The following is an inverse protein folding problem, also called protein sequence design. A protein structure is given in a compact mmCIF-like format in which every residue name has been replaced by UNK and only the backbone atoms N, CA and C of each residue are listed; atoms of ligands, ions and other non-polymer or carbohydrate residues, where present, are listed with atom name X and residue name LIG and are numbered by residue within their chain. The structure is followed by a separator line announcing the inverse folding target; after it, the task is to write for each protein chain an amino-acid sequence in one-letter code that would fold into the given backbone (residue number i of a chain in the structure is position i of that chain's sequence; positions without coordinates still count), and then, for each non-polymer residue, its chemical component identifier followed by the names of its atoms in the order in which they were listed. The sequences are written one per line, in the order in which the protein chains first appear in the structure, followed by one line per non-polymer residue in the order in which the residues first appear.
data_IF_644572842289
#
_entry.id   IF_644572842289
#
_cell.length_a   1.000
_cell.length_b   1.000
_cell.length_c   1.000
_cell.angle_alpha   90.00
_cell.angle_beta   90.00
_cell.angle_gamma   90.00
#
_symmetry.space_group_name_H-M   'P 1'
#
loop_
_entity.id
_entity.type
_entity.pdbx_description
1 polymer ?
#
# COMPACT_ATOMS: atom_id res chain seq x y z
N UNK A 1 -50.98 -48.36 9.42
CA UNK A 1 -51.47 -46.51 9.52
C UNK A 1 -49.80 -45.99 9.46
N UNK A 2 -49.52 -45.67 8.74
CA UNK A 2 -47.73 -45.30 8.06
C UNK A 2 -47.69 -43.79 8.89
N UNK A 3 -46.99 -43.70 9.91
CA UNK A 3 -46.54 -41.98 10.41
C UNK A 3 -45.18 -41.97 9.39
N UNK A 4 -45.00 -40.49 8.69
CA UNK A 4 -44.17 -40.07 8.63
C UNK A 4 -43.68 -38.76 9.36
N UNK A 5 -42.21 -38.91 9.66
CA UNK A 5 -41.52 -37.48 10.09
C UNK A 5 -41.96 -36.58 9.11
N UNK A 6 -42.50 -35.45 9.10
CA UNK A 6 -42.39 -33.98 8.45
C UNK A 6 -40.76 -33.74 8.08
N UNK A 7 -40.45 -33.14 7.01
CA UNK A 7 -38.89 -32.72 6.84
C UNK A 7 -39.30 -31.66 8.02
N UNK A 8 -37.68 -31.36 9.06
CA UNK A 8 -37.54 -30.33 9.51
C UNK A 8 -37.11 -29.76 8.78
N UNK A 9 -37.47 -28.53 8.33
CA UNK A 9 -37.22 -26.81 7.96
C UNK A 9 -35.80 -26.56 8.72
N UNK A 10 -34.85 -26.60 8.30
CA UNK A 10 -33.73 -26.00 8.72
C UNK A 10 -33.65 -24.28 8.89
N UNK A 11 -34.53 -23.95 9.95
CA UNK A 11 -34.13 -22.41 9.97
C UNK A 11 -32.95 -21.76 9.96
N UNK A 12 -33.38 -21.45 8.20
CA UNK A 12 -32.63 -20.08 7.19
C UNK A 12 -31.84 -19.10 8.18
N UNK A 13 -30.50 -19.17 9.12
CA UNK A 13 -29.64 -18.73 9.52
C UNK A 13 -29.86 -17.17 8.78
N UNK A 14 -29.16 -16.45 9.54
CA UNK A 14 -28.68 -14.80 9.21
C UNK A 14 -28.01 -15.15 7.45
N UNK A 15 -28.07 -14.24 6.18
CA UNK A 15 -27.42 -14.07 5.24
C UNK A 15 -25.67 -13.69 5.56
N UNK A 16 -24.83 -14.17 4.89
CA UNK A 16 -23.69 -13.92 5.70
C UNK A 16 -22.98 -13.25 4.21
N UNK A 17 -22.37 -12.23 4.10
CA UNK A 17 -21.50 -11.72 2.79
C UNK A 17 -20.16 -12.30 2.89
N UNK A 18 -19.49 -12.47 1.52
CA UNK A 18 -18.58 -13.21 1.06
C UNK A 18 -17.65 -12.16 0.14
N UNK A 19 -17.19 -11.52 0.15
CA UNK A 19 -15.93 -10.88 -1.11
C UNK A 19 -15.45 -11.64 -1.52
N UNK A 20 -15.31 -12.20 -2.92
CA UNK A 20 -14.03 -12.86 -3.49
C UNK A 20 -13.82 -11.70 -4.52
N UNK A 21 -12.21 -11.66 -3.91
CA UNK A 21 -11.44 -11.02 -4.80
C UNK A 21 -10.67 -11.67 -5.59
N UNK A 22 -10.92 -11.79 -7.39
CA UNK A 22 -10.45 -12.21 -8.00
C UNK A 22 -8.77 -12.08 -8.25
N UNK A 23 -8.20 -13.12 -8.55
CA UNK A 23 -6.61 -12.73 -8.97
C UNK A 23 -6.51 -14.09 -9.66
N UNK A 24 -7.30 -14.96 -9.47
CA UNK A 24 -6.95 -16.37 -10.52
C UNK A 24 -7.39 -16.69 -11.48
N UNK A 25 -6.91 -17.66 -12.05
CA UNK A 25 -6.97 -17.63 -13.92
C UNK A 25 -8.42 -18.10 -13.67
N UNK A 26 -9.04 -17.67 -15.04
CA UNK A 26 -10.17 -17.80 -15.51
C UNK A 26 -11.39 -19.08 -15.10
N UNK A 27 -10.93 -20.10 -15.42
CA UNK A 27 -11.53 -21.69 -14.93
C UNK A 27 -11.27 -21.96 -13.56
N UNK A 28 -10.50 -21.33 -12.48
CA UNK A 28 -10.68 -21.52 -10.96
C UNK A 28 -11.89 -20.31 -10.45
N UNK A 29 -12.01 -19.29 -11.16
CA UNK A 29 -12.73 -18.31 -10.71
C UNK A 29 -14.38 -18.57 -10.97
N UNK A 30 -14.37 -19.17 -12.02
CA UNK A 30 -16.14 -19.76 -12.08
C UNK A 30 -16.26 -20.39 -11.07
N UNK A 31 -15.44 -22.09 -11.29
CA UNK A 31 -15.44 -22.60 -10.02
C UNK A 31 -15.65 -22.41 -8.85
N UNK A 32 -14.62 -21.48 -8.13
CA UNK A 32 -14.78 -20.85 -7.02
C UNK A 32 -16.03 -20.28 -6.77
N UNK A 33 -16.63 -19.39 -7.62
CA UNK A 33 -17.93 -19.01 -7.36
C UNK A 33 -19.19 -20.00 -7.45
N UNK A 34 -19.20 -20.79 -8.30
CA UNK A 34 -20.11 -22.30 -8.16
C UNK A 34 -19.68 -22.59 -6.99
N UNK A 35 -18.85 -22.84 -6.64
CA UNK A 35 -18.59 -23.61 -4.89
C UNK A 35 -18.83 -23.05 -3.46
N UNK A 36 -19.00 -21.60 -3.68
CA UNK A 36 -19.22 -20.39 -2.42
C UNK A 36 -21.15 -20.38 -2.55
N UNK A 37 -21.71 -20.95 -4.24
CA UNK A 37 -23.17 -20.76 -4.32
C UNK A 37 -23.64 -21.66 -3.73
N UNK A 38 -23.68 -23.08 -3.43
CA UNK A 38 -23.62 -23.84 -2.89
C UNK A 38 -24.04 -23.72 -1.40
N UNK A 39 -23.15 -22.62 -0.78
CA UNK A 39 -23.79 -22.50 0.71
C UNK A 39 -25.27 -21.62 0.69
N UNK A 40 -26.06 -21.81 0.91
CA UNK A 40 -27.19 -21.55 0.43
C UNK A 40 -27.62 -19.81 1.55
N UNK A 41 -26.84 -19.97 2.29
CA UNK A 41 -26.92 -18.81 3.19
C UNK A 41 -25.76 -17.66 3.02
N UNK A 42 -25.25 -17.83 1.60
CA UNK A 42 -24.06 -16.72 1.27
C UNK A 42 -24.68 -15.97 0.44
N UNK A 43 -24.11 -14.60 0.53
CA UNK A 43 -24.44 -13.76 -0.78
C UNK A 43 -22.97 -13.77 -1.03
N UNK A 44 -22.75 -13.17 -2.04
CA UNK A 44 -21.25 -12.84 -2.52
C UNK A 44 -21.07 -11.90 -3.64
N UNK A 45 -20.08 -11.45 -3.54
CA UNK A 45 -19.39 -10.11 -4.15
C UNK A 45 -18.02 -10.61 -4.80
N UNK A 46 -18.16 -10.60 -5.96
CA UNK A 46 -17.06 -10.62 -6.92
C UNK A 46 -16.54 -9.91 -7.54
N UNK A 47 -14.80 -9.40 -7.22
CA UNK A 47 -14.37 -8.36 -7.66
C UNK A 47 -13.39 -8.87 -8.82
N UNK A 48 -13.32 -8.29 -9.85
CA UNK A 48 -12.89 -8.96 -11.06
C UNK A 48 -11.38 -8.01 -11.46
N UNK A 49 -11.51 -6.95 -10.99
CA UNK A 49 -10.41 -5.52 -11.10
C UNK A 49 -10.43 -5.27 -12.67
N UNK A 50 -9.48 -4.60 -13.39
CA UNK A 50 -9.47 -4.25 -14.63
C UNK A 50 -9.95 -4.95 -15.84
N UNK A 51 -10.31 -7.07 -15.29
CA UNK A 51 -10.44 -7.75 -16.68
C UNK A 51 -11.82 -8.09 -16.90
N UNK A 52 -12.25 -7.25 -18.03
CA UNK A 52 -13.33 -6.81 -18.40
C UNK A 52 -13.50 -8.03 -19.07
N UNK A 53 -12.83 -9.05 -20.01
CA UNK A 53 -13.14 -10.33 -20.09
C UNK A 53 -13.61 -11.11 -19.34
N UNK A 54 -13.33 -11.32 -18.22
CA UNK A 54 -13.41 -12.19 -16.97
C UNK A 54 -14.78 -11.63 -16.22
N UNK A 55 -15.17 -10.12 -16.47
CA UNK A 55 -16.04 -9.90 -15.78
C UNK A 55 -17.19 -10.28 -16.56
N UNK A 56 -17.23 -10.11 -18.18
CA UNK A 56 -17.99 -10.48 -19.18
C UNK A 56 -18.58 -11.98 -18.62
N UNK A 57 -17.72 -13.07 -18.65
CA UNK A 57 -18.08 -14.19 -18.87
C UNK A 57 -18.95 -14.72 -16.79
N UNK A 58 -18.51 -14.14 -16.59
CA UNK A 58 -18.67 -14.07 -14.59
C UNK A 58 -20.60 -14.05 -14.66
N UNK A 59 -20.39 -12.87 -15.38
CA UNK A 59 -21.96 -11.77 -15.63
C UNK A 59 -22.91 -12.91 -16.26
N UNK A 60 -22.40 -13.53 -17.39
CA UNK A 60 -23.27 -14.68 -18.51
C UNK A 60 -23.83 -15.94 -17.72
N UNK A 61 -22.20 -16.43 -16.91
CA UNK A 61 -22.82 -17.53 -16.34
C UNK A 61 -23.63 -17.36 -15.00
N UNK A 62 -23.43 -16.69 -13.94
CA UNK A 62 -23.77 -16.31 -12.59
C UNK A 62 -25.56 -15.81 -13.15
N UNK A 63 -25.87 -15.12 -14.48
CA UNK A 63 -26.98 -14.30 -14.87
C UNK A 63 -28.08 -14.59 -13.87
N UNK A 64 -28.47 -16.09 -13.34
CA UNK A 64 -29.36 -16.55 -12.60
C UNK A 64 -29.50 -16.28 -11.36
N UNK A 65 -28.68 -15.84 -11.12
CA UNK A 65 -28.39 -15.76 -9.10
C UNK A 65 -27.89 -14.71 -8.92
N UNK A 66 -28.72 -13.13 -9.65
CA UNK A 66 -28.29 -11.96 -9.54
C UNK A 66 -28.87 -11.46 -8.17
N UNK A 67 -29.31 -12.10 -7.43
CA UNK A 67 -30.01 -11.98 -5.77
C UNK A 67 -28.82 -12.42 -4.75
N UNK A 68 -28.22 -13.09 -5.74
CA UNK A 68 -26.80 -13.83 -4.46
C UNK A 68 -25.81 -13.85 -4.70
N UNK A 69 -25.46 -13.02 -6.18
CA UNK A 69 -24.36 -12.71 -6.78
C UNK A 69 -24.08 -11.45 -7.08
N UNK A 70 -23.20 -10.38 -6.66
CA UNK A 70 -22.60 -9.36 -7.28
C UNK A 70 -21.70 -9.63 -8.02
N UNK A 71 -21.31 -8.94 -9.53
CA UNK A 71 -20.21 -9.27 -10.19
C UNK A 71 -19.39 -8.17 -10.49
N UNK A 72 -18.39 -6.81 -9.67
CA UNK A 72 -17.58 -5.92 -10.06
C UNK A 72 -16.27 -6.32 -10.77
N UNK A 73 -16.29 -4.67 -11.40
CA UNK A 73 -14.82 -4.29 -12.07
C UNK A 73 -14.09 -4.22 -11.02
N UNK A 74 -13.31 -3.12 -11.55
CA UNK A 74 -12.56 -1.91 -10.72
C UNK A 74 -13.79 -1.02 -9.82
N UNK A 75 -13.00 -1.57 -8.40
CA UNK A 75 -13.49 -0.67 -7.07
C UNK A 75 -12.78 0.49 -6.84
N UNK A 76 -12.80 1.40 -6.58
CA UNK A 76 -12.06 2.74 -5.98
C UNK A 76 -12.27 2.74 -4.52
N UNK A 77 -13.17 2.12 -3.86
CA UNK A 77 -13.30 1.83 -2.37
C UNK A 77 -13.42 1.06 -2.02
N UNK A 78 -12.09 -0.24 -1.96
CA UNK A 78 -12.38 -1.61 -1.52
C UNK A 78 -12.29 -1.81 -0.25
N UNK A 79 -11.94 -0.73 0.48
CA UNK A 79 -11.78 -1.10 2.31
C UNK A 79 -13.57 -0.49 3.01
N UNK A 80 -13.83 0.12 1.97
CA UNK A 80 -15.46 0.01 2.27
C UNK A 80 -16.20 -1.15 1.76
N UNK A 81 -15.80 -1.36 0.58
CA UNK A 81 -16.67 -2.87 -0.08
C UNK A 81 -16.26 -3.81 1.35
N UNK A 82 -14.54 -4.24 1.27
CA UNK A 82 -14.46 -5.18 2.67
C UNK A 82 -15.15 -5.11 3.72
N UNK A 83 -15.59 -4.12 4.48
CA UNK A 83 -16.11 -3.71 5.73
C UNK A 83 -17.68 -4.05 5.57
N UNK A 84 -18.35 -3.94 4.52
CA UNK A 84 -19.57 -4.87 4.20
C UNK A 84 -19.94 -5.78 4.40
N UNK A 85 -18.37 -6.89 4.41
CA UNK A 85 -18.56 -8.10 4.10
C UNK A 85 -18.07 -9.02 4.95
N UNK A 86 -18.66 -10.44 5.45
CA UNK A 86 -18.22 -11.01 6.73
C UNK A 86 -16.97 -11.95 6.38
N UNK A 87 -16.77 -12.14 5.60
CA UNK A 87 -15.22 -12.92 5.01
C UNK A 87 -14.71 -12.20 3.55
N UNK A 88 -13.85 -12.14 3.39
CA UNK A 88 -12.91 -12.49 2.04
C UNK A 88 -12.03 -13.44 1.57
N UNK A 89 -12.47 -13.97 0.60
CA UNK A 89 -11.18 -15.08 -0.17
C UNK A 89 -10.59 -14.11 -1.41
N UNK A 90 -9.33 -14.16 -1.04
CA UNK A 90 -8.40 -13.84 -2.14
C UNK A 90 -7.11 -14.66 -2.34
N UNK A 91 -5.90 -14.70 -2.95
CA UNK A 91 -4.57 -14.78 -3.02
C UNK A 91 -3.91 -13.96 -1.68
N UNK A 92 -2.52 -14.53 -1.06
CA UNK A 92 -1.80 -14.06 -0.75
C UNK A 92 -1.03 -12.92 -1.01
N UNK A 93 -1.98 -12.17 -1.36
CA UNK A 93 -1.05 -10.81 -1.51
C UNK A 93 -1.27 -9.49 -0.59
N UNK A 94 0.09 -9.24 -0.06
CA UNK A 94 0.36 -8.37 0.77
C UNK A 94 -0.42 -7.14 0.97
N UNK A 95 -0.40 -6.29 0.51
CA UNK A 95 -1.45 -4.98 0.40
C UNK A 95 -2.75 -5.71 0.35
N UNK A 96 -3.49 -6.05 -0.29
CA UNK A 96 -4.83 -6.71 -0.25
C UNK A 96 -5.21 -7.22 1.55
N UNK A 97 -4.40 -8.70 1.76
CA UNK A 97 -4.63 -9.15 2.95
C UNK A 97 -4.18 -8.04 4.07
N UNK A 98 -3.20 -7.25 4.30
CA UNK A 98 -3.42 -6.17 4.86
C UNK A 98 -4.23 -5.02 5.17
N UNK A 99 -4.53 -4.93 4.17
CA UNK A 99 -5.94 -3.90 4.11
C UNK A 99 -7.23 -4.58 4.77
N UNK A 100 -7.42 -6.17 4.45
CA UNK A 100 -8.21 -7.09 4.95
C UNK A 100 -8.07 -6.93 6.37
N UNK A 101 -7.12 -7.52 6.75
CA UNK A 101 -6.96 -7.34 8.57
C UNK A 101 -7.07 -5.64 9.15
N UNK A 102 -6.81 -4.86 8.45
CA UNK A 102 -6.83 -3.41 8.87
C UNK A 102 -8.10 -3.24 8.96
N UNK A 103 -9.36 -3.77 8.00
CA UNK A 103 -10.58 -3.33 8.36
C UNK A 103 -11.18 -4.39 9.60
N UNK A 104 -10.46 -5.36 9.96
CA UNK A 104 -10.86 -6.35 10.92
C UNK A 104 -11.79 -7.90 10.57
N UNK A 105 -11.32 -7.64 9.33
CA UNK A 105 -12.31 -9.01 8.64
C UNK A 105 -11.31 -10.18 8.36
N UNK A 106 -11.88 -11.30 8.68
CA UNK A 106 -11.25 -12.57 8.62
C UNK A 106 -10.64 -12.79 7.00
N UNK A 107 -10.24 -13.78 6.90
CA UNK A 107 -9.75 -14.22 5.30
C UNK A 107 -9.79 -15.37 4.97
N UNK A 108 -9.70 -15.88 3.66
CA UNK A 108 -9.38 -17.49 3.23
C UNK A 108 -8.48 -17.02 1.99
N UNK A 109 -7.20 -17.71 2.49
CA UNK A 109 -6.25 -17.20 1.23
C UNK A 109 -5.89 -18.64 0.48
N UNK A 110 -6.07 -18.23 -0.68
CA UNK A 110 -6.40 -19.36 -2.04
C UNK A 110 -5.08 -19.23 -2.69
N UNK A 111 -3.91 -20.27 -2.53
CA UNK A 111 -3.21 -20.72 -2.72
C UNK A 111 -2.18 -21.28 -1.51
N UNK A 112 -2.71 -21.79 -0.55
CA UNK A 112 -1.92 -21.98 0.62
C UNK A 112 -0.93 -23.27 0.19
N UNK A 113 -1.00 -24.22 -0.74
CA UNK A 113 -0.06 -25.44 -0.87
C UNK A 113 -0.32 -26.43 0.26
N UNK A 114 0.21 -27.54 0.26
CA UNK A 114 1.07 -28.25 1.46
C UNK A 114 2.62 -26.82 1.76
N UNK A 115 2.18 -26.70 2.88
CA UNK A 115 3.36 -25.67 3.66
C UNK A 115 3.58 -24.16 2.84
N UNK A 116 3.02 -23.72 2.39
CA UNK A 116 2.78 -22.00 2.16
C UNK A 116 2.81 -21.04 3.46
N UNK A 117 2.22 -21.40 4.41
CA UNK A 117 2.71 -20.90 5.65
C UNK A 117 4.07 -21.11 5.85
N UNK A 118 5.01 -22.00 5.95
CA UNK A 118 6.33 -22.06 5.91
C UNK A 118 6.76 -20.96 4.48
N UNK A 119 6.50 -21.21 3.23
CA UNK A 119 7.15 -20.48 2.84
C UNK A 119 6.46 -19.17 2.43
N UNK A 120 5.29 -18.64 2.21
CA UNK A 120 5.23 -17.20 1.94
C UNK A 120 4.43 -16.89 3.56
N UNK A 121 5.29 -15.48 3.50
CA UNK A 121 4.73 -14.72 4.84
C UNK A 121 3.50 -14.38 5.22
N UNK A 122 2.42 -13.91 4.17
CA UNK A 122 0.87 -13.45 4.56
C UNK A 122 0.35 -14.98 5.03
N UNK A 123 0.21 -16.20 4.62
CA UNK A 123 -0.05 -17.13 4.92
C UNK A 123 0.59 -17.93 6.54
N UNK A 124 1.54 -17.20 6.45
CA UNK A 124 2.38 -17.47 8.02
C UNK A 124 1.26 -16.76 8.75
N UNK A 125 1.27 -15.45 8.81
CA UNK A 125 0.76 -14.59 9.55
C UNK A 125 -0.67 -14.47 10.05
N UNK A 126 -1.75 -15.20 9.05
CA UNK A 126 -2.66 -15.11 8.69
C UNK A 126 -3.23 -16.44 9.28
N UNK A 127 -2.31 -17.75 9.61
CA UNK A 127 -2.36 -18.74 10.30
C UNK A 127 -1.87 -18.39 11.97
N UNK A 128 -0.58 -17.82 12.17
CA UNK A 128 0.05 -17.42 13.34
C UNK A 128 -1.19 -16.76 14.13
N UNK A 129 -1.73 -15.41 13.58
CA UNK A 129 -3.27 -14.89 13.90
C UNK A 129 -4.49 -15.55 14.71
N UNK A 130 -4.33 -16.82 13.71
CA UNK A 130 -5.59 -17.10 13.56
C UNK A 130 -6.83 -17.17 12.67
N UNK A 131 -6.87 -15.56 12.18
CA UNK A 131 -8.03 -15.11 11.66
C UNK A 131 -8.19 -15.23 10.36
N UNK A 132 -8.02 -16.45 10.25
CA UNK A 132 -8.25 -17.20 8.78
C UNK A 132 -8.11 -18.52 8.50
N UNK A 133 -8.04 -19.37 6.86
CA UNK A 133 -7.61 -20.04 6.47
C UNK A 133 -6.72 -20.06 5.35
N UNK A 134 -5.70 -21.25 5.17
CA UNK A 134 -5.68 -21.56 3.99
C UNK A 134 -6.36 -22.40 2.98
N UNK A 135 -6.52 -22.41 1.72
CA UNK A 135 -6.91 -23.20 0.49
C UNK A 135 -6.61 -23.50 -0.65
N UNK A 136 -6.17 -24.35 -1.34
CA UNK A 136 -5.98 -24.71 -2.43
C UNK A 136 -6.91 -24.54 -3.65
N UNK A 137 -7.75 -25.27 -3.42
CA UNK A 137 -8.91 -25.63 -4.21
C UNK A 137 -9.98 -24.68 -4.05
N UNK A 138 -11.30 -24.36 -5.20
CA UNK A 138 -12.62 -24.47 -5.21
C UNK A 138 -13.29 -25.09 -3.84
N UNK A 139 -13.08 -26.14 -4.16
CA UNK A 139 -13.64 -27.55 -3.11
C UNK A 139 -13.15 -27.30 -1.81
N UNK A 140 -11.77 -27.31 -1.33
CA UNK A 140 -11.58 -26.53 -0.09
C UNK A 140 -11.71 -25.03 0.20
N UNK A 141 -12.05 -24.25 -1.11
CA UNK A 141 -12.75 -23.26 -0.36
C UNK A 141 -14.02 -23.08 0.35
N UNK A 142 -15.05 -23.54 -0.60
CA UNK A 142 -16.04 -23.97 0.05
C UNK A 142 -16.07 -25.02 1.22
N UNK A 143 -15.43 -25.96 1.87
CA UNK A 143 -15.27 -26.53 2.52
C UNK A 143 -14.81 -25.60 4.02
N UNK A 144 -13.78 -24.74 3.64
CA UNK A 144 -13.40 -24.08 4.45
C UNK A 144 -14.29 -22.76 5.16
N UNK A 145 -15.20 -22.21 4.04
CA UNK A 145 -16.24 -21.69 4.24
C UNK A 145 -17.51 -22.31 5.10
N UNK A 146 -17.85 -23.75 4.84
CA UNK A 146 -18.49 -24.04 5.37
C UNK A 146 -18.45 -24.44 7.26
N UNK A 147 -17.08 -25.32 7.16
CA UNK A 147 -16.43 -24.87 8.40
C UNK A 147 -16.78 -24.15 9.63
N UNK A 148 -15.60 -22.71 8.65
CA UNK A 148 -16.24 -21.56 9.78
C UNK A 148 -17.59 -20.92 9.74
N UNK A 149 -18.72 -21.56 9.10
CA UNK A 149 -20.09 -21.24 9.29
C UNK A 149 -20.77 -22.48 10.10
N UNK A 150 -20.49 -23.70 10.55
CA UNK A 150 -20.79 -24.13 11.54
C UNK A 150 -21.00 -23.76 12.58
N UNK A 151 -21.81 -24.52 14.01
CA UNK A 151 -22.43 -24.03 15.19
C UNK A 151 -22.75 -22.74 14.63
N UNK A 152 -23.50 -21.92 13.93
CA UNK A 152 -23.65 -20.79 14.05
C UNK A 152 -22.64 -19.58 13.90
N UNK A 153 -21.82 -19.85 13.56
CA UNK A 153 -20.53 -19.50 12.80
C UNK A 153 -19.64 -18.98 13.64
N UNK A 154 -19.18 -19.63 14.98
CA UNK A 154 -18.54 -19.65 15.98
C UNK A 154 -16.58 -19.31 15.52
N UNK A 155 -16.88 -20.54 14.56
CA UNK A 155 -15.26 -20.43 13.97
C UNK A 155 -14.93 -18.85 13.00
N UNK A 156 -15.93 -18.08 12.36
CA UNK A 156 -15.98 -16.96 11.81
C UNK A 156 -15.79 -15.78 12.69
N UNK A 157 -16.88 -15.92 13.84
CA UNK A 157 -16.81 -15.21 14.64
C UNK A 157 -15.26 -15.13 15.47
N UNK A 158 -15.13 -16.21 15.99
CA UNK A 158 -12.89 -15.83 16.39
C UNK A 158 -12.60 -15.52 15.58
N UNK A 159 -12.25 -16.04 14.19
CA UNK A 159 -11.60 -15.02 13.03
C UNK A 159 -11.72 -13.89 13.82
N UNK A 160 -13.12 -13.45 13.49
CA UNK A 160 -13.02 -11.83 13.50
C UNK A 160 -12.80 -11.17 14.65
N UNK A 161 -12.66 -11.48 16.00
CA UNK A 161 -12.11 -10.95 16.97
C UNK A 161 -10.69 -10.92 16.66
N UNK A 162 -10.02 -12.39 16.44
CA UNK A 162 -8.86 -12.01 15.88
C UNK A 162 -8.21 -10.99 14.78
N UNK A 163 -9.19 -11.21 13.95
CA UNK A 163 -8.59 -10.17 12.83
C UNK A 163 -8.61 -8.40 13.66
N UNK A 164 -9.77 -7.87 14.27
CA UNK A 164 -10.04 -6.94 14.75
C UNK A 164 -8.98 -6.21 16.32
N UNK A 165 -8.15 -7.30 16.70
CA UNK A 165 -7.13 -7.77 17.43
C UNK A 165 -5.73 -6.90 17.22
N UNK A 166 -5.34 -7.67 16.12
CA UNK A 166 -4.42 -7.21 14.60
C UNK A 166 -4.45 -5.77 14.27
N UNK A 167 -6.16 -5.68 13.81
CA UNK A 167 -6.53 -4.40 13.21
C UNK A 167 -5.83 -3.49 14.41
N UNK A 168 -6.15 -3.60 15.60
CA UNK A 168 -6.40 -2.37 16.49
C UNK A 168 -4.81 -2.36 17.10
N UNK A 169 -3.76 -3.82 16.93
CA UNK A 169 -2.67 -3.86 17.27
C UNK A 169 -1.62 -2.95 16.42
N UNK A 170 -1.90 -2.93 15.04
CA UNK A 170 -1.04 -2.27 14.00
C UNK A 170 -2.16 -1.29 13.54
N UNK A 171 -3.01 -0.33 14.20
CA UNK A 171 -3.68 1.07 14.08
C UNK A 171 -2.53 1.84 14.91
N UNK A 172 -1.94 1.46 15.94
CA UNK A 172 -0.95 2.11 16.52
C UNK A 172 0.24 3.22 16.01
N UNK A 173 0.53 1.89 14.73
CA UNK A 173 1.82 2.30 14.24
C UNK A 173 1.13 3.28 13.05
N UNK A 174 0.09 2.77 12.34
CA UNK A 174 -0.33 3.65 11.14
C UNK A 174 -0.97 5.29 11.58
N UNK A 175 -1.67 5.31 12.75
CA UNK A 175 -1.68 6.86 13.48
C UNK A 175 -0.83 7.47 13.89
N UNK A 176 0.32 6.98 14.46
CA UNK A 176 1.64 7.74 14.58
C UNK A 176 2.30 8.27 13.16
N UNK A 177 2.17 7.53 12.49
CA UNK A 177 2.37 8.10 10.96
C UNK A 177 1.93 9.03 10.59
N UNK A 178 -0.26 8.71 10.57
CA UNK A 178 -0.71 9.42 9.69
C UNK A 178 -0.49 11.16 10.41
N UNK A 179 -0.24 10.40 12.21
CA UNK A 179 -0.61 12.43 12.90
C UNK A 179 0.94 12.82 12.76
N UNK A 180 1.92 12.26 12.14
CA UNK A 180 3.04 13.15 11.97
C UNK A 180 2.76 13.56 10.39
N UNK A 181 2.32 12.96 9.23
CA UNK A 181 1.88 13.30 8.07
C UNK A 181 1.38 14.84 8.56
N UNK A 182 -0.25 14.61 9.46
CA UNK A 182 -1.18 15.59 9.86
C UNK A 182 -0.48 17.08 10.48
N UNK A 183 0.67 16.53 11.21
CA UNK A 183 1.27 17.97 11.60
C UNK A 183 2.20 18.77 10.53
N UNK A 184 2.78 18.01 9.68
CA UNK A 184 3.42 18.52 8.65
C UNK A 184 2.67 19.23 7.65
N UNK A 185 1.07 18.82 7.47
CA UNK A 185 0.51 19.33 7.05
C UNK A 185 0.13 20.54 7.47
N UNK A 186 -0.11 20.69 8.39
CA UNK A 186 -0.55 21.74 9.70
C UNK A 186 0.62 23.14 9.32
N UNK A 187 2.00 22.64 9.54
CA UNK A 187 2.75 22.96 9.27
C UNK A 187 3.40 24.01 7.89
N UNK A 188 3.11 23.03 6.90
CA UNK A 188 2.75 23.61 5.23
C UNK A 188 1.69 24.76 4.92
N UNK A 189 0.88 25.26 5.80
CA UNK A 189 -0.40 25.73 5.67
C UNK A 189 0.14 27.49 6.24
N UNK A 190 1.51 27.80 6.40
CA UNK A 190 2.25 29.32 6.52
C UNK A 190 2.92 29.60 5.36
N UNK A 191 1.76 29.72 4.46
CA UNK A 191 1.99 30.19 3.02
C UNK A 191 2.39 31.51 2.56
N UNK A 192 3.67 32.43 2.23
CA UNK A 192 3.59 33.31 2.11
C UNK A 192 2.53 33.78 1.16
N UNK A 193 1.42 34.86 1.41
CA UNK A 193 0.74 34.98 0.80
C UNK A 193 0.71 35.85 -0.76
N UNK A 194 1.11 34.86 -1.72
CA UNK A 194 1.30 35.49 -2.76
C UNK A 194 0.05 36.10 -3.83
N UNK A 195 -0.67 37.64 -3.43
CA UNK A 195 -1.63 38.18 -3.97
C UNK A 195 -2.13 37.54 -5.28
N UNK A 196 -1.53 37.06 -6.45
CA UNK A 196 -1.63 36.87 -7.52
C UNK A 196 -2.96 35.48 -7.98
N UNK A 197 -2.53 34.38 -7.05
CA UNK A 197 -3.12 33.46 -6.84
C UNK A 197 -4.41 33.22 -6.59
N UNK A 198 -5.01 34.69 -5.78
CA UNK A 198 -6.69 34.61 -5.48
C UNK A 198 -7.49 34.07 -6.86
N UNK A 199 -7.04 34.21 -8.01
CA UNK A 199 -8.52 34.10 -8.94
C UNK A 199 -8.68 32.62 -9.16
N UNK A 200 -8.29 31.64 -8.52
CA UNK A 200 -8.59 30.00 -8.79
C UNK A 200 -9.38 29.87 -7.94
N UNK A 201 -10.99 29.28 -8.31
CA UNK A 201 -12.30 28.72 -7.47
C UNK A 201 -12.00 27.58 -6.56
N UNK A 202 -12.36 28.20 -5.36
CA UNK A 202 -12.18 27.24 -4.62
C UNK A 202 -12.95 25.86 -4.86
N UNK A 203 -12.68 24.79 -5.20
CA UNK A 203 -13.07 23.13 -4.91
C UNK A 203 -12.90 23.06 -3.45
N UNK A 204 -13.42 23.35 -2.31
CA UNK A 204 -13.37 22.99 -1.48
C UNK A 204 -14.11 20.98 -1.61
N UNK A 205 -13.17 20.21 -1.47
CA UNK A 205 -14.15 19.13 -1.68
C UNK A 205 -13.96 18.68 0.18
N UNK A 206 -14.99 18.53 0.95
CA UNK A 206 -14.74 18.13 1.77
C UNK A 206 -15.19 16.44 1.77
N UNK A 207 -14.06 15.95 1.70
CA UNK A 207 -14.27 14.39 1.40
C UNK A 207 -13.75 13.75 2.74
N UNK A 208 -14.56 13.03 3.83
CA UNK A 208 -14.17 12.03 4.45
C UNK A 208 -13.60 11.05 3.64
N UNK A 209 -12.39 10.66 3.58
CA UNK A 209 -11.91 9.51 2.55
C UNK A 209 -10.86 9.31 3.62
N UNK A 210 -10.25 8.39 3.01
CA UNK A 210 -8.61 7.78 3.05
C UNK A 210 -8.11 8.92 2.06
N UNK A 211 -6.79 8.86 1.78
CA UNK A 211 -5.99 9.93 1.10
C UNK A 211 -5.36 9.40 0.45
N UNK A 212 -4.88 10.05 -0.88
CA UNK A 212 -3.97 9.44 -2.01
C UNK A 212 -2.69 9.81 -1.74
N UNK A 213 -1.45 9.48 -1.66
CA UNK A 213 -0.26 10.13 -1.41
C UNK A 213 0.93 9.03 -1.50
N UNK A 214 1.94 9.65 -2.27
CA UNK A 214 3.23 8.94 -2.72
C UNK A 214 4.27 9.78 -2.36
N UNK A 215 4.98 9.20 -1.51
CA UNK A 215 6.65 9.84 -0.45
C UNK A 215 7.45 9.97 -1.33
N UNK A 216 7.87 9.26 -2.73
CA UNK A 216 8.99 9.13 -3.38
C UNK A 216 8.76 8.75 -5.00
N UNK A 217 9.48 10.16 -5.14
CA UNK A 217 9.27 10.33 -6.43
C UNK A 217 10.31 11.27 -6.80
N UNK A 218 10.61 11.41 -8.28
CA UNK A 218 11.85 11.69 -8.94
C UNK A 218 11.51 13.05 -10.14
N UNK A 219 12.70 13.48 -10.56
CA UNK A 219 12.28 14.40 -11.07
C UNK A 219 13.61 14.46 -12.05
N UNK A 220 13.73 15.67 -13.25
CA UNK A 220 14.96 16.01 -13.76
C UNK A 220 16.12 16.19 -13.14
N UNK A 221 15.88 16.93 -11.75
CA UNK A 221 16.92 16.95 -10.52
C UNK A 221 17.85 16.11 -10.81
N UNK A 222 17.39 14.66 -10.78
CA UNK A 222 18.28 13.73 -10.34
C UNK A 222 17.67 12.88 -11.90
N UNK A 223 16.92 11.78 -12.00
CA UNK A 223 17.65 10.48 -12.64
C UNK A 223 15.71 10.53 -13.01
N UNK A 224 14.82 11.36 -12.58
CA UNK A 224 13.30 11.71 -13.39
C UNK A 224 13.89 11.80 -14.67
N UNK A 225 12.39 11.74 -15.49
CA UNK A 225 12.30 11.96 -16.90
C UNK A 225 11.38 13.16 -17.46
N UNK A 226 10.61 13.71 -16.05
CA UNK A 226 9.50 15.18 -15.98
C UNK A 226 10.40 16.15 -15.22
N UNK A 227 10.30 17.72 -15.60
CA UNK A 227 10.71 18.18 -14.96
C UNK A 227 9.64 18.24 -13.95
N UNK A 228 10.11 18.93 -12.30
CA UNK A 228 9.33 19.11 -11.42
C UNK A 228 7.90 20.01 -11.79
N UNK A 229 7.90 20.77 -12.75
CA UNK A 229 6.73 21.10 -13.12
C UNK A 229 5.59 20.34 -13.65
N UNK A 230 6.37 19.29 -14.77
CA UNK A 230 5.25 18.44 -15.14
C UNK A 230 4.74 17.18 -14.12
N UNK A 231 5.69 17.22 -13.51
CA UNK A 231 5.54 16.19 -12.28
C UNK A 231 4.65 16.37 -11.09
N UNK A 232 4.49 17.90 -10.83
CA UNK A 232 3.26 18.09 -10.07
C UNK A 232 1.78 18.04 -11.11
N UNK A 233 1.66 18.49 -12.34
CA UNK A 233 0.89 18.17 -13.09
C UNK A 233 0.38 16.89 -13.47
N UNK A 234 1.35 15.67 -13.60
CA UNK A 234 1.15 14.49 -13.72
C UNK A 234 0.37 13.96 -12.43
N UNK A 235 0.86 14.03 -11.33
CA UNK A 235 0.24 13.62 -9.92
C UNK A 235 -0.87 14.37 -9.85
N UNK A 236 -0.85 16.03 -9.68
CA UNK A 236 -2.49 16.81 -9.30
C UNK A 236 -3.52 16.48 -9.85
N UNK A 237 -3.20 16.46 -11.59
CA UNK A 237 -4.03 15.40 -12.31
C UNK A 237 -5.20 14.54 -12.42
N UNK A 238 -4.40 13.45 -11.62
CA UNK A 238 -5.06 11.83 -10.53
C UNK A 238 -5.56 12.19 -9.61
N UNK A 239 -5.60 12.99 -8.82
CA UNK A 239 -6.71 13.24 -7.72
C UNK A 239 -5.66 13.31 -6.42
N UNK A 240 -4.06 13.05 -6.52
CA UNK A 240 -3.47 12.87 -5.65
C UNK A 240 -3.84 14.09 -4.45
N UNK A 241 -3.38 13.46 -3.34
CA UNK A 241 -3.94 14.67 -2.49
C UNK A 241 -2.49 14.98 -1.52
N UNK A 242 -1.33 14.27 -1.54
CA UNK A 242 -0.01 14.92 -1.10
C UNK A 242 1.04 14.04 -2.16
N UNK A 243 2.11 14.33 -2.54
CA UNK A 243 3.23 13.62 -2.88
C UNK A 243 4.76 14.24 -2.59
N UNK A 244 5.69 13.55 -2.15
CA UNK A 244 6.54 14.07 -1.97
C UNK A 244 7.85 14.12 -3.20
N UNK A 245 8.53 15.10 -3.77
CA UNK A 245 9.41 15.13 -4.96
C UNK A 245 11.09 14.96 -4.02
N UNK A 246 11.78 13.58 -4.08
CA UNK A 246 12.90 12.90 -3.04
C UNK A 246 13.61 13.03 -4.10
N UNK A 247 14.62 13.91 -5.22
CA UNK A 247 15.83 13.99 -6.14
C UNK A 247 16.88 13.27 -5.42
N UNK A 248 17.63 12.51 -5.85
CA UNK A 248 18.68 11.21 -5.30
C UNK A 248 19.99 12.40 -4.78
N UNK A 249 20.13 12.67 -3.91
CA UNK A 249 21.63 13.45 -3.21
C UNK A 249 22.71 12.32 -2.92
N UNK A 250 24.37 12.37 -2.89
CA UNK A 250 25.30 11.66 -3.18
C UNK A 250 26.64 12.35 -1.73
N UNK A 251 26.90 11.61 -1.09
CA UNK A 251 27.75 11.75 -0.70
C UNK A 251 29.19 11.73 -1.34
N UNK A 252 29.56 12.96 -1.63
CA UNK A 252 30.70 13.75 -2.45
C UNK A 252 32.02 13.27 -2.23
N UNK A 253 32.45 12.35 -0.93
CA UNK A 253 33.79 11.63 -0.42
C UNK A 253 33.57 10.61 -0.17
N UNK A 254 32.78 10.09 -1.22
CA UNK A 254 32.69 8.54 -1.70
C UNK A 254 33.42 8.63 -2.70
N UNK A 255 33.88 7.45 -2.90
CA UNK A 255 34.28 7.39 -4.56
C UNK A 255 33.20 6.83 -5.64
N UNK A 256 32.29 6.12 -5.15
CA UNK A 256 30.69 6.10 -6.27
C UNK A 256 30.10 7.17 -6.34
N UNK A 257 29.89 7.87 -5.20
CA UNK A 257 29.16 9.08 -4.98
C UNK A 257 30.28 10.10 -6.10
N UNK A 258 31.18 10.22 -5.88
CA UNK A 258 31.97 11.23 -6.93
C UNK A 258 31.41 10.69 -8.30
N UNK A 259 31.68 9.58 -8.55
CA UNK A 259 31.32 8.65 -9.73
C UNK A 259 29.99 9.07 -10.57
N UNK A 260 29.14 8.87 -9.24
CA UNK A 260 27.87 9.14 -9.47
C UNK A 260 27.40 10.50 -9.89
N UNK A 261 27.72 11.40 -9.51
CA UNK A 261 27.80 13.20 -9.33
C UNK A 261 28.33 13.38 -10.80
N UNK A 262 29.04 12.85 -11.49
CA UNK A 262 29.28 13.11 -13.25
C UNK A 262 28.35 12.54 -14.26
N UNK A 263 27.57 11.99 -13.42
CA UNK A 263 26.58 11.45 -14.43
C UNK A 263 25.42 12.43 -14.73
N UNK A 264 25.16 13.44 -14.05
CA UNK A 264 24.14 14.46 -13.77
C UNK A 264 22.88 14.25 -13.68
N UNK A 265 23.07 12.65 -12.91
CA UNK A 265 21.74 11.71 -12.59
C UNK A 265 21.08 11.93 -11.07
N UNK A 266 22.35 12.67 -10.37
CA UNK A 266 22.14 13.19 -8.72
C UNK A 266 22.18 14.52 -8.28
N UNK A 267 21.13 14.98 -7.71
CA UNK A 267 21.86 16.39 -6.65
C UNK A 267 23.07 16.73 -6.35
N UNK A 268 23.89 17.68 -6.44
CA UNK A 268 25.13 17.68 -5.78
C UNK A 268 24.84 19.29 -4.55
N UNK A 269 25.58 19.33 -3.84
CA UNK A 269 25.75 20.24 -2.80
C UNK A 269 25.12 21.55 -3.38
N UNK A 270 26.05 21.79 -4.34
CA UNK A 270 25.93 23.42 -4.94
C UNK A 270 23.97 23.85 -5.68
N UNK A 271 23.35 22.45 -6.46
CA UNK A 271 22.29 22.53 -6.82
C UNK A 271 20.91 22.68 -5.62
N UNK A 272 21.62 22.35 -4.50
CA UNK A 272 20.67 22.46 -3.43
C UNK A 272 19.71 23.58 -2.86
N UNK A 273 20.19 24.90 -3.30
CA UNK A 273 19.64 26.27 -3.24
C UNK A 273 18.51 26.28 -4.64
N UNK A 274 18.70 26.11 -5.27
CA UNK A 274 18.00 25.53 -6.60
C UNK A 274 16.68 25.05 -6.67
N UNK A 275 17.40 24.09 -6.08
CA UNK A 275 16.18 22.44 -5.95
C UNK A 275 15.23 22.94 -4.67
N UNK A 276 16.04 23.23 -3.76
CA UNK A 276 14.49 23.89 -2.68
C UNK A 276 13.46 24.99 -2.77
N UNK A 277 14.40 26.15 -3.89
CA UNK A 277 13.67 26.93 -4.42
C UNK A 277 12.66 26.91 -5.01
N UNK A 278 12.55 26.03 -6.30
CA UNK A 278 12.31 25.45 -7.22
C UNK A 278 11.04 24.58 -6.67
N UNK A 279 11.03 23.92 -5.57
CA UNK A 279 10.32 23.13 -4.98
C UNK A 279 8.83 24.17 -4.43
N UNK A 280 9.87 25.26 -3.30
CA UNK A 280 8.95 26.11 -2.43
C UNK A 280 7.72 26.70 -3.45
N UNK A 281 8.33 27.01 -4.61
CA UNK A 281 7.40 27.64 -5.84
C UNK A 281 6.43 26.79 -6.24
N UNK A 282 6.84 25.29 -6.81
CA UNK A 282 5.76 24.50 -6.68
C UNK A 282 4.92 23.95 -6.18
N UNK A 283 5.72 23.69 -4.61
CA UNK A 283 4.49 23.59 -3.45
C UNK A 283 2.94 24.81 -3.36
N UNK A 284 3.12 26.30 -3.34
CA UNK A 284 2.53 26.75 -3.85
C UNK A 284 1.19 26.56 -4.75
N UNK A 285 2.25 26.33 -6.27
CA UNK A 285 0.94 26.45 -7.11
C UNK A 285 0.52 24.64 -7.08
N UNK A 286 0.85 23.90 -6.53
CA UNK A 286 0.33 22.26 -6.39
C UNK A 286 -0.85 22.43 -5.84
N UNK A 287 -1.29 23.59 -4.47
CA UNK A 287 -1.90 23.37 -3.68
C UNK A 287 -3.35 24.62 -4.25
N UNK A 288 -2.10 25.32 -5.07
CA UNK A 288 -3.29 26.70 -5.67
C UNK A 288 -4.20 25.73 -7.02
N UNK A 289 -3.66 25.30 -7.53
CA UNK A 289 -4.38 24.41 -8.76
C UNK A 289 -4.80 23.23 -8.60
N UNK A 290 -4.45 22.51 -7.47
CA UNK A 290 -4.82 20.63 -7.49
C UNK A 290 -5.43 20.94 -5.90
N UNK A 291 -5.10 21.67 -5.08
CA UNK A 291 -5.33 21.22 -3.85
C UNK A 291 -4.10 19.91 -3.26
N UNK A 292 -3.29 19.79 -3.64
CA UNK A 292 -2.37 18.67 -3.30
C UNK A 292 -0.95 19.31 -2.60
N UNK A 293 -0.75 18.33 -1.88
CA UNK A 293 0.14 19.21 -1.12
C UNK A 293 1.80 18.54 -1.22
N UNK A 294 2.37 19.54 -1.57
CA UNK A 294 3.94 19.12 -1.91
C UNK A 294 4.41 18.98 -0.40
N UNK A 295 5.64 18.04 -0.89
CA UNK A 295 6.12 18.12 0.27
C UNK A 295 8.19 18.37 -0.24
N UNK A 296 8.52 18.62 0.31
CA UNK A 296 10.07 18.82 0.10
C UNK A 296 10.73 17.90 0.17
N UNK A 297 11.80 16.88 -0.34
CA UNK A 297 12.29 15.87 0.20
C UNK A 297 13.86 15.50 -0.77
N UNK A 298 14.58 14.83 -0.09
CA UNK A 298 15.92 14.14 -0.59
C UNK A 298 15.80 12.70 -0.16
N UNK A 299 16.67 11.85 -1.41
CA UNK A 299 16.72 10.47 -1.28
C UNK A 299 18.50 10.34 -1.04
N UNK A 300 19.10 10.34 0.72
CA UNK A 300 19.97 9.82 0.42
C UNK A 300 20.74 8.78 -0.15
N UNK A 301 21.61 8.84 -0.88
CA UNK A 301 22.06 7.79 -1.13
C UNK A 301 23.51 7.28 -0.92
N UNK A 302 23.48 6.36 0.43
CA UNK A 302 24.77 5.55 0.82
C UNK A 302 25.33 4.40 0.23
N UNK A 303 26.23 4.65 -1.13
CA UNK A 303 26.52 3.57 -1.20
C UNK A 303 27.81 2.65 -1.31
N UNK A 304 27.69 1.33 -1.41
CA UNK A 304 28.76 0.46 -0.74
C UNK A 304 29.00 -0.17 -1.58
N UNK A 305 30.11 -0.70 -1.62
CA UNK A 305 30.47 -1.64 -2.65
C UNK A 305 29.88 -3.44 -2.56
N UNK A 306 29.15 -3.95 -1.64
CA UNK A 306 28.03 -4.26 -1.28
C UNK A 306 26.27 -4.16 -0.84
N UNK A 307 25.62 -4.98 -1.35
CA UNK A 307 24.33 -4.43 -1.34
C UNK A 307 24.05 -4.47 0.08
N UNK A 308 24.58 -5.48 1.23
CA UNK A 308 24.62 -4.89 2.65
C UNK A 308 25.63 -3.59 3.33
N UNK A 309 26.19 -3.47 1.86
CA UNK A 309 26.71 -1.82 2.59
C UNK A 309 26.20 -0.41 1.63
N UNK A 310 25.42 -0.41 1.38
CA UNK A 310 23.69 0.06 0.41
C UNK A 310 22.83 0.75 1.18
N UNK A 311 22.38 1.39 0.93
CA UNK A 311 21.25 2.41 1.65
C UNK A 311 20.61 3.34 1.30
N UNK A 312 19.57 3.61 0.68
CA UNK A 312 18.48 4.41 0.17
C UNK A 312 17.76 5.14 1.88
N UNK A 313 17.85 6.34 2.11
CA UNK A 313 16.88 7.01 2.75
C UNK A 313 16.08 7.94 2.58
N UNK A 314 14.85 8.47 2.63
CA UNK A 314 13.76 9.71 2.05
C UNK A 314 14.35 10.27 3.47
N UNK A 315 14.11 11.70 3.23
CA UNK A 315 13.77 12.64 4.34
C UNK A 315 12.61 13.28 3.61
N UNK A 316 11.68 13.95 4.04
CA UNK A 316 10.51 14.39 3.72
C UNK A 316 9.80 15.28 4.27
N UNK A 317 9.48 16.59 3.83
CA UNK A 317 9.35 17.48 4.05
C UNK A 317 10.58 18.66 4.78
N UNK A 318 11.54 18.58 4.34
CA UNK A 318 12.39 19.20 4.69
C UNK A 318 12.40 20.57 4.25
N UNK A 319 12.80 21.34 5.47
CA UNK A 319 12.82 23.02 5.35
C UNK A 319 14.20 23.58 4.63
N UNK A 320 15.37 22.86 5.34
CA UNK A 320 16.36 23.07 4.71
C UNK A 320 17.16 22.00 4.00
N UNK A 321 18.14 22.11 3.34
CA UNK A 321 19.49 21.08 2.87
C UNK A 321 19.80 20.29 4.11
N UNK A 322 20.29 19.07 3.88
CA UNK A 322 21.03 18.54 5.12
C UNK A 322 22.53 17.73 3.89
N UNK A 323 23.60 18.17 4.63
CA UNK A 323 24.60 17.32 4.27
C UNK A 323 24.54 15.87 3.80
N UNK A 324 25.08 15.08 2.70
CA UNK A 324 24.51 14.01 2.81
C UNK A 324 26.15 13.50 3.17
N UNK A 325 27.16 13.55 3.83
CA UNK A 325 27.98 13.11 4.28
C UNK A 325 28.04 12.71 5.63
N UNK A 326 27.37 12.96 5.84
CA UNK A 326 26.56 12.96 7.28
C UNK A 326 26.10 11.05 7.76
N UNK A 327 26.70 10.47 8.62
CA UNK A 327 25.84 9.42 8.87
C UNK A 327 24.63 9.27 8.75
N UNK A 328 24.23 8.42 8.71
CA UNK A 328 22.32 8.16 8.26
C UNK A 328 21.68 8.05 9.31
N UNK A 329 22.54 7.86 10.85
CA UNK A 329 21.89 8.46 12.31
C UNK A 329 21.45 9.86 11.87
N UNK A 330 23.05 10.65 12.21
CA UNK A 330 22.73 12.12 12.34
C UNK A 330 22.21 12.55 11.06
N UNK A 331 21.65 12.12 9.75
CA UNK A 331 21.05 12.46 8.90
C UNK A 331 19.48 12.07 9.17
N UNK A 332 19.33 11.25 10.07
CA UNK A 332 17.49 10.60 10.46
C UNK A 332 17.73 11.45 11.57
N UNK A 333 18.79 12.36 12.21
CA UNK A 333 18.05 12.91 13.33
C UNK A 333 17.96 14.52 12.85
N UNK A 334 18.90 14.83 12.22
CA UNK A 334 18.24 16.28 11.36
C UNK A 334 17.12 15.96 10.97
N UNK A 335 16.98 15.26 9.75
CA UNK A 335 15.57 15.01 8.99
C UNK A 335 14.44 15.29 10.00
N UNK A 336 14.15 14.55 11.46
CA UNK A 336 13.89 14.62 12.54
C UNK A 336 13.58 16.39 13.32
N UNK A 337 14.43 17.16 13.48
CA UNK A 337 14.81 18.07 14.22
C UNK A 337 13.93 19.21 13.02
N UNK A 338 14.19 19.03 11.80
CA UNK A 338 13.13 19.72 11.06
C UNK A 338 11.92 19.61 10.78
N UNK A 339 11.32 18.58 11.73
CA UNK A 339 9.94 18.05 12.05
C UNK A 339 9.74 16.91 10.58
N UNK A 340 10.30 16.78 9.38
CA UNK A 340 10.74 16.00 8.71
C UNK A 340 10.31 14.32 9.08
N UNK A 341 9.91 13.51 7.82
CA UNK A 341 10.00 12.15 8.30
C UNK A 341 11.13 11.49 7.62
N UNK A 342 11.94 10.39 8.45
CA UNK A 342 12.70 9.43 7.75
C UNK A 342 12.22 8.03 7.29
N UNK A 343 12.25 7.99 6.00
CA UNK A 343 11.48 6.68 5.38
C UNK A 343 12.80 5.58 4.99
N UNK A 344 12.86 4.21 5.14
CA UNK A 344 13.95 3.26 4.10
C UNK A 344 13.04 3.26 3.27
N UNK A 345 13.61 3.33 1.88
CA UNK A 345 13.69 3.77 0.82
C UNK A 345 13.84 1.86 0.24
N UNK A 346 12.79 1.27 -0.81
CA UNK A 346 12.89 -0.36 -1.03
C UNK A 346 13.96 -1.01 -0.45
N UNK A 347 14.32 -1.33 0.86
CA UNK A 347 15.22 -1.63 1.77
C UNK A 347 15.45 -3.07 1.42
N UNK A 348 14.79 -3.59 0.58
CA UNK A 348 14.87 -5.19 0.56
C UNK A 348 14.89 -5.50 -1.17
N UNK A 349 15.69 -6.95 -1.38
CA UNK A 349 15.96 -7.54 -2.71
C UNK A 349 14.69 -6.84 -3.81
N UNK A 350 14.91 -6.35 -4.99
CA UNK A 350 14.15 -5.91 -6.67
C UNK A 350 14.08 -7.03 -6.96
N UNK A 351 12.82 -7.35 -7.70
CA UNK A 351 13.03 -7.93 -8.55
C UNK A 351 13.42 -7.87 -9.66
N UNK A 352 13.53 -6.29 -10.09
CA UNK A 352 14.09 -5.46 -11.35
C UNK A 352 14.86 -5.45 -11.67
N UNK A 353 15.87 -5.91 -12.97
CA UNK A 353 17.24 -5.56 -12.86
C UNK A 353 17.66 -3.93 -13.12
N UNK A 354 17.43 -2.89 -12.46
CA UNK A 354 17.30 -1.48 -11.92
C UNK A 354 17.72 -1.08 -10.35
N UNK A 355 19.19 -1.61 -10.32
CA UNK A 355 19.63 -0.89 -9.28
C UNK A 355 20.16 -2.06 -8.87
N UNK A 356 21.09 -1.65 -7.69
CA UNK A 356 21.91 -2.83 -6.35
C UNK A 356 20.72 -2.67 -5.34
N UNK A 357 20.88 -3.88 -4.97
CA UNK A 357 20.00 -4.11 -3.34
C UNK A 357 20.82 -3.27 -2.15
N UNK A 358 19.65 -2.87 -1.42
CA UNK A 358 20.10 -1.71 -0.56
C UNK A 358 19.27 -2.19 0.61
N UNK A 359 20.63 -3.25 1.24
CA UNK A 359 20.37 -4.36 2.56
C UNK A 359 20.31 -3.61 3.65
N UNK A 360 21.58 -2.33 3.53
CA UNK A 360 22.12 -2.12 4.89
C UNK A 360 21.09 -1.77 6.35
N UNK A 361 20.12 -1.27 5.69
CA UNK A 361 19.28 -0.61 6.79
C UNK A 361 18.06 -1.58 7.48
N UNK A 362 17.93 -2.44 6.43
CA UNK A 362 17.18 -3.64 6.81
C UNK A 362 18.05 -4.93 7.32
N UNK A 363 19.13 -5.29 7.30
CA UNK A 363 20.32 -6.00 7.94
C UNK A 363 20.15 -5.66 9.55
N UNK A 364 20.18 -4.15 9.43
CA UNK A 364 20.00 -3.49 10.49
C UNK A 364 18.71 -2.91 11.51
N UNK A 365 17.90 -3.44 11.06
CA UNK A 365 16.48 -3.02 11.21
C UNK A 365 16.37 -2.48 13.00
N UNK A 366 16.41 -3.23 13.74
CA UNK A 366 16.79 -3.20 15.49
C UNK A 366 17.19 -1.73 15.44
N UNK A 367 18.52 -1.76 14.91
CA UNK A 367 19.22 -0.39 15.24
C UNK A 367 18.43 0.80 14.70
N UNK A 368 17.76 0.54 13.58
CA UNK A 368 17.40 1.78 12.67
C UNK A 368 15.89 1.98 13.25
N UNK A 369 15.16 1.02 13.56
CA UNK A 369 13.73 0.71 14.15
C UNK A 369 13.39 2.42 14.53
N UNK A 370 13.96 3.01 15.98
CA UNK A 370 13.12 3.91 16.74
C UNK A 370 13.62 5.42 15.43
N UNK A 371 14.89 5.37 14.58
CA UNK A 371 14.81 6.36 14.10
C UNK A 371 14.42 6.49 12.38
N UNK A 372 13.61 5.30 12.22
CA UNK A 372 12.81 5.39 11.09
C UNK A 372 10.64 5.24 11.58
N UNK A 373 10.72 6.14 10.48
CA UNK A 373 9.53 6.60 10.75
C UNK A 373 8.33 4.82 10.01
N UNK A 374 8.70 5.38 8.68
CA UNK A 374 7.90 4.21 7.90
C UNK A 374 9.49 3.49 7.04
N UNK A 375 8.95 2.34 6.30
CA UNK A 375 9.46 1.19 5.38
C UNK A 375 9.17 0.92 4.32
N UNK A 376 9.69 1.32 2.65
CA UNK A 376 8.85 0.51 1.72
C UNK A 376 8.74 -0.48 1.74
N UNK A 377 7.50 -0.63 1.60
CA UNK A 377 6.57 -2.16 1.27
C UNK A 377 6.48 -2.81 0.28
N UNK A 378 6.19 -1.61 -0.91
CA UNK A 378 6.06 -1.78 -2.50
C UNK A 378 6.51 -0.56 -3.07
N UNK A 379 7.20 -0.74 -4.23
CA UNK A 379 8.12 -0.03 -5.04
C UNK A 379 7.70 -0.38 -6.12
N UNK A 380 6.67 0.50 -7.02
CA UNK A 380 6.50 0.19 -8.76
C UNK A 380 5.74 -1.06 -8.53
N UNK A 381 6.09 -2.13 -8.76
CA UNK A 381 5.09 -3.48 -9.39
C UNK A 381 6.18 -4.33 -8.33
N UNK A 382 6.75 -4.11 -7.47
CA UNK A 382 7.50 -5.11 -6.38
C UNK A 382 7.30 -4.63 -5.31
N UNK A 383 7.18 -6.10 -4.34
CA UNK A 383 6.31 -6.14 -2.67
C UNK A 383 7.37 -6.52 -2.05
N UNK A 384 7.93 -6.26 -1.03
CA UNK A 384 8.63 -6.67 0.18
C UNK A 384 7.86 -7.04 1.23
N UNK A 385 7.61 -8.30 1.09
CA UNK A 385 7.08 -9.22 2.14
C UNK A 385 7.19 -8.75 3.12
N UNK A 386 8.26 -8.91 3.55
CA UNK A 386 9.08 -8.91 4.79
C UNK A 386 8.66 -7.84 6.09
N UNK A 387 8.82 -6.76 5.48
CA UNK A 387 8.34 -5.73 5.50
C UNK A 387 6.90 -5.67 6.35
N UNK A 388 5.67 -6.15 5.46
CA UNK A 388 5.03 -6.62 5.81
C UNK A 388 4.70 -7.57 6.81
N UNK A 389 5.58 -8.29 7.01
CA UNK A 389 5.45 -9.60 8.51
C UNK A 389 5.93 -8.88 9.67
N UNK A 390 6.74 -7.87 10.02
CA UNK A 390 7.66 -7.81 11.04
C UNK A 390 6.54 -6.50 11.45
N UNK A 391 5.27 -6.17 11.48
CA UNK A 391 4.20 -5.18 11.88
C UNK A 391 4.63 -3.41 12.09
N UNK A 392 5.67 -3.20 11.29
CA UNK A 392 6.42 -1.82 11.13
C UNK A 392 5.18 -1.01 10.02
N UNK A 393 5.81 0.30 10.87
CA UNK A 393 4.82 1.63 9.89
C UNK A 393 5.58 1.47 8.54
N UNK A 394 4.43 1.04 6.91
CA UNK A 394 4.58 1.44 5.96
C UNK A 394 4.41 2.03 5.03
N UNK A 395 4.96 2.49 4.22
CA UNK A 395 4.35 3.48 2.48
C UNK A 395 4.81 2.51 1.55
N UNK A 396 3.68 2.33 0.71
CA UNK A 396 3.98 1.71 -0.81
C UNK A 396 4.31 3.49 -1.42
N UNK A 397 5.52 3.64 -2.47
CA UNK A 397 6.05 4.88 -3.40
C UNK A 397 6.34 3.88 -4.70
N UNK A 398 5.93 4.72 -5.58
CA UNK A 398 5.97 4.41 -6.95
C UNK A 398 7.44 4.54 -7.27
N UNK A 399 8.38 5.12 -6.45
CA UNK A 399 9.66 5.25 -7.48
C UNK A 399 9.43 5.81 -8.27
N UNK A 400 8.67 6.86 -8.35
CA UNK A 400 8.27 7.47 -9.83
C UNK A 400 9.64 7.98 -10.27
N UNK A 401 10.12 7.35 -12.19
CA UNK A 401 11.17 8.20 -12.45
C UNK A 401 10.40 8.92 -14.23
N UNK A 402 9.68 8.13 -14.35
CA UNK A 402 8.65 8.01 -15.62
C UNK A 402 7.23 7.83 -15.41
N UNK A 403 6.27 8.06 -16.53
CA UNK A 403 4.83 8.33 -16.69
C UNK A 403 4.35 6.52 -16.04
N UNK A 404 4.68 6.14 -16.98
CA UNK A 404 4.92 4.46 -16.88
C UNK A 404 4.62 3.61 -15.26
N UNK A 405 5.88 4.40 -14.08
CA UNK A 405 5.19 3.86 -13.31
C UNK A 405 4.27 3.75 -12.33
N UNK A 406 3.18 4.59 -12.67
CA UNK A 406 1.85 4.54 -12.14
C UNK A 406 0.25 4.46 -13.02
N UNK A 407 0.84 4.07 -14.42
CA UNK A 407 0.18 3.38 -15.13
C UNK A 407 0.17 1.79 -15.41
N UNK A 408 1.15 1.22 -15.25
CA UNK A 408 0.94 -0.24 -15.29
C UNK A 408 -0.21 -0.80 -14.13
#
# INVERSE_FOLDING_TARGET
MRWWPGDGEEKKGPKKKILYLVNSRRKKSMRTVERLLEIQQAELTVVVGKEEGLKHDLRKAFSGEKERVQILGWVKNLAGLIQQHDLVVTKPGTISVREILATGRPVILVEGGKGADKRKGMCRMVIRVGCGALADSPREIGARVKAAWQGGGVGLREWTRRARREAERSRGAAEKLAERILKMTQTAHSVDRIPELRLVPRQATNRKGLLMVDLHAHSLFSDGRLTLRELVDFYGRRGFDAMAVTDHLVDRRRLLGRLANMTGLVLTLDDLPEYFRALAEERNRAWTKYRMILFPGLEFNHDGLTAKGSAHLLGVDLQEPIDPALSLKEICHQVRQQGGLTIAAHPHHMSSSWGKDTLYLWSRQDEFRPLIDAWEIGNRDDLFNPVGLKRMPFIAGSDFHKPKHLTS
#
